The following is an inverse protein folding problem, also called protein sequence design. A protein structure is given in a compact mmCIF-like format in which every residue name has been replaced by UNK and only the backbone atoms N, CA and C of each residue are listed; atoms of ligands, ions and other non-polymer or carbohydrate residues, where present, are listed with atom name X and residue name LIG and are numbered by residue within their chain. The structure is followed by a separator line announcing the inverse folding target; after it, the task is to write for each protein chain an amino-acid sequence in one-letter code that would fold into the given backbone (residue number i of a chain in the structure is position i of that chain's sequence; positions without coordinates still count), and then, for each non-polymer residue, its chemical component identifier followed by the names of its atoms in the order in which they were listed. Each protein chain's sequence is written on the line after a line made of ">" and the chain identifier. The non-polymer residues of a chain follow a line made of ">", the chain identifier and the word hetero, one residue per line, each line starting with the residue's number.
data_IF_681453882166
#
_entry.id   IF_681453882166
#
_cell.length_a   1.000
_cell.length_b   1.000
_cell.length_c   1.000
_cell.angle_alpha   90.00
_cell.angle_beta   90.00
_cell.angle_gamma   90.00
#
_symmetry.space_group_name_H-M   'P 1'
#
loop_
_entity.id
_entity.type
_entity.pdbx_description
1 polymer ?
#
# COMPACT_ATOMS: atom_id res chain seq x y z
N UNK A 1 -9.03 -12.62 -2.48
CA UNK A 1 -10.00 -11.55 -2.63
C UNK A 1 -10.58 -11.73 -4.06
N UNK A 2 -12.23 -11.99 -4.06
CA UNK A 2 -12.55 -11.74 -4.96
C UNK A 2 -12.42 -10.52 -6.15
N UNK A 3 -12.17 -10.87 -7.65
CA UNK A 3 -11.97 -10.42 -8.79
C UNK A 3 -12.87 -9.22 -8.79
N UNK A 4 -13.57 -8.76 -8.07
CA UNK A 4 -14.48 -7.41 -8.16
C UNK A 4 -13.69 -6.70 -6.78
N UNK A 5 -13.30 -7.21 -6.09
CA UNK A 5 -12.79 -6.31 -5.02
C UNK A 5 -10.76 -5.72 -5.52
N UNK A 6 -10.50 -6.64 -6.26
CA UNK A 6 -9.30 -6.11 -6.72
C UNK A 6 -9.60 -4.81 -7.65
N UNK A 7 -10.47 -4.77 -8.80
CA UNK A 7 -11.29 -3.44 -9.43
C UNK A 7 -11.37 -2.37 -8.72
N UNK A 8 -11.69 -2.19 -7.39
CA UNK A 8 -12.40 -1.69 -6.56
C UNK A 8 -11.35 -1.18 -5.57
N UNK A 9 -10.27 -1.52 -5.45
CA UNK A 9 -8.75 -1.28 -4.45
C UNK A 9 -7.94 -0.28 -5.48
N UNK A 10 -8.19 -0.67 -7.00
CA UNK A 10 -7.21 -0.34 -7.78
C UNK A 10 -7.81 1.07 -8.14
N UNK A 11 -8.73 1.37 -9.02
CA UNK A 11 -9.31 2.61 -8.49
C UNK A 11 -9.31 3.31 -7.51
N UNK A 12 -8.99 3.17 -6.46
CA UNK A 12 -9.07 4.46 -5.50
C UNK A 12 -7.80 4.80 -5.17
N UNK A 13 -6.38 4.35 -6.06
CA UNK A 13 -5.14 4.75 -6.07
C UNK A 13 -4.84 5.82 -6.80
N UNK A 14 -4.61 7.19 -6.55
CA UNK A 14 -3.74 7.77 -7.90
C UNK A 14 -2.21 7.65 -8.03
N UNK A 15 -1.85 8.16 -9.42
CA UNK A 15 -0.64 7.97 -9.22
C UNK A 15 0.36 9.69 -9.32
N UNK A 16 0.78 9.71 -8.89
CA UNK A 16 1.89 10.96 -8.19
C UNK A 16 2.85 10.44 -8.91
N UNK A 17 3.56 11.71 -9.57
CA UNK A 17 4.93 12.06 -9.92
C UNK A 17 5.89 12.50 -9.32
N UNK A 18 6.98 12.48 -9.94
CA UNK A 18 8.02 13.08 -9.18
C UNK A 18 7.93 14.72 -8.53
N UNK A 19 7.46 15.28 -9.87
CA UNK A 19 6.62 16.60 -9.24
C UNK A 19 5.37 17.04 -8.34
N UNK A 20 5.24 15.93 -7.85
CA UNK A 20 3.92 15.70 -7.22
C UNK A 20 2.62 15.86 -7.66
N UNK A 21 2.28 15.47 -9.02
CA UNK A 21 1.23 15.90 -9.93
C UNK A 21 0.65 14.80 -9.89
N UNK A 22 -0.51 14.76 -9.99
CA UNK A 22 -1.39 13.55 -10.19
C UNK A 22 -1.51 13.34 -11.92
N UNK A 23 -0.73 11.81 -12.13
CA UNK A 23 -0.91 11.01 -13.93
C UNK A 23 -1.71 10.76 -13.84
N UNK A 24 -2.03 9.83 -15.15
CA UNK A 24 -2.75 9.43 -15.60
C UNK A 24 -2.36 7.74 -15.16
N UNK A 25 -3.22 6.81 -15.09
CA UNK A 25 -3.52 5.29 -14.24
C UNK A 25 -3.51 5.57 -13.22
N UNK A 26 -3.52 4.47 -12.63
CA UNK A 26 -3.70 4.20 -11.07
C UNK A 26 -2.46 3.90 -10.03
N UNK A 27 -2.24 4.27 -8.86
CA UNK A 27 -1.10 4.58 -8.09
C UNK A 27 -0.35 3.72 -7.61
N UNK A 28 -1.04 2.15 -7.86
CA UNK A 28 -0.64 1.07 -7.86
C UNK A 28 -0.82 0.50 -6.21
N UNK A 29 -0.33 -0.51 -5.92
CA UNK A 29 -1.05 -1.61 -4.71
C UNK A 29 0.55 -1.89 -4.23
N UNK A 30 0.42 -2.04 -2.74
CA UNK A 30 1.83 -2.54 -2.54
C UNK A 30 1.48 -3.62 -1.58
N UNK A 31 2.05 -5.15 -1.60
CA UNK A 31 1.52 -6.32 -0.51
C UNK A 31 2.68 -6.41 0.00
N UNK A 32 2.26 -6.35 1.97
CA UNK A 32 3.22 -6.50 2.89
C UNK A 32 2.96 -7.67 3.58
N UNK A 33 3.88 -8.73 3.12
CA UNK A 33 3.82 -10.03 3.56
C UNK A 33 4.60 -9.76 4.98
N UNK A 34 4.36 -9.98 6.21
CA UNK A 34 4.42 -10.11 7.54
C UNK A 34 4.03 -11.75 8.49
N UNK A 35 4.97 -12.22 9.80
CA UNK A 35 4.43 -12.59 11.18
C UNK A 35 3.42 -12.19 11.38
N UNK A 36 2.25 -13.16 11.57
CA UNK A 36 0.90 -12.77 12.57
C UNK A 36 1.16 -12.19 13.59
N UNK A 37 2.82 -13.09 14.32
CA UNK A 37 2.58 -12.63 15.89
C UNK A 37 4.31 -11.49 15.21
N UNK A 38 3.75 -10.47 14.89
CA UNK A 38 5.43 -9.59 14.77
C UNK A 38 6.14 -9.07 16.28
N UNK A 39 7.47 -9.82 15.95
CA UNK A 39 7.79 -8.95 17.44
C UNK A 39 7.58 -7.84 17.73
N UNK A 40 8.01 -6.82 18.78
CA UNK A 40 8.21 -5.69 18.89
C UNK A 40 8.80 -4.77 18.07
N UNK A 41 10.27 -5.13 17.59
CA UNK A 41 11.00 -4.65 16.82
C UNK A 41 10.76 -4.58 15.67
N UNK A 42 9.64 -5.44 14.99
CA UNK A 42 9.38 -5.58 13.67
C UNK A 42 8.21 -4.66 13.22
N UNK A 43 7.14 -4.52 14.82
CA UNK A 43 6.65 -3.47 14.85
C UNK A 43 6.76 -1.90 14.95
N UNK A 44 7.78 -1.95 15.04
CA UNK A 44 8.40 -0.70 15.18
C UNK A 44 9.18 -0.28 14.02
N UNK A 45 10.05 -1.16 12.92
CA UNK A 45 10.04 -0.72 11.43
C UNK A 45 9.43 -0.66 11.03
N UNK A 46 8.24 -1.69 10.65
CA UNK A 46 6.75 -1.01 10.14
C UNK A 46 6.17 0.19 10.41
N UNK A 47 6.18 0.97 11.85
CA UNK A 47 5.78 1.90 12.13
C UNK A 47 7.04 3.30 11.55
N UNK A 48 8.05 2.84 11.03
CA UNK A 48 8.94 3.88 10.99
C UNK A 48 9.04 3.85 9.46
N UNK A 49 7.82 3.22 8.73
CA UNK A 49 7.73 3.61 7.37
C UNK A 49 6.27 3.80 7.03
N UNK A 50 5.35 4.15 8.26
CA UNK A 50 3.68 4.53 7.91
C UNK A 50 3.08 3.49 8.70
N UNK A 51 3.71 2.07 8.61
CA UNK A 51 2.44 0.73 8.23
C UNK A 51 2.09 0.88 10.03
N UNK A 52 0.43 1.05 10.07
CA UNK A 52 0.27 0.51 11.65
C UNK A 52 -0.69 -0.66 11.58
#
# INVERSE_FOLDING_TARGET
>A
YDRSQWSDIWLRTKRYGADGRVLSGTGGVCYLYFPADASAAQRAALASVGIR
#
